data_IF_302319986059
#
_entry.id   IF_302319986059
#
_cell.length_a   1.000
_cell.length_b   1.000
_cell.length_c   1.000
_cell.angle_alpha   90.00
_cell.angle_beta   90.00
_cell.angle_gamma   90.00
#
_symmetry.space_group_name_H-M   'P 1'
#
loop_
_entity.id
_entity.type
_entity.pdbx_description
1 polymer ?
#
# COMPACT_ATOMS: atom_id res chain seq x y z
N UNK A 1 12.17 29.13 40.08
CA UNK A 1 12.95 28.71 38.76
C UNK A 1 12.42 27.45 38.55
N UNK A 2 12.04 27.23 36.97
CA UNK A 2 11.27 26.30 36.58
C UNK A 2 12.16 25.70 35.22
N UNK A 3 12.39 24.70 35.58
CA UNK A 3 13.33 24.37 34.30
C UNK A 3 13.38 24.30 32.78
N UNK A 4 13.76 24.99 32.33
CA UNK A 4 14.13 25.13 30.48
C UNK A 4 14.14 23.47 29.75
N UNK A 5 13.29 22.68 29.54
CA UNK A 5 13.31 21.65 28.70
C UNK A 5 14.27 22.38 27.33
N UNK A 6 15.94 22.21 27.41
CA UNK A 6 16.50 22.10 26.21
C UNK A 6 16.18 21.05 25.06
N UNK A 7 15.06 20.99 24.64
CA UNK A 7 14.88 20.04 23.39
C UNK A 7 15.83 20.39 22.35
N UNK A 8 16.78 18.81 22.54
CA UNK A 8 17.40 18.95 21.07
C UNK A 8 16.51 18.63 20.00
N UNK A 9 17.06 19.98 19.22
CA UNK A 9 16.93 19.53 18.10
C UNK A 9 17.35 18.64 16.62
N UNK A 10 16.59 17.35 16.20
CA UNK A 10 16.91 16.82 16.07
C UNK A 10 16.95 17.30 14.16
N UNK A 11 18.21 17.32 13.78
CA UNK A 11 19.01 17.81 12.13
C UNK A 11 19.74 17.29 11.01
N UNK A 12 19.30 15.73 11.94
CA UNK A 12 19.33 14.35 10.83
C UNK A 12 19.10 14.54 9.45
N UNK A 13 18.23 15.87 8.54
CA UNK A 13 17.91 15.39 7.35
C UNK A 13 18.32 16.95 7.13
N UNK A 14 19.05 17.73 7.61
CA UNK A 14 19.41 18.94 7.64
C UNK A 14 20.05 19.60 5.48
N UNK A 15 19.24 20.18 5.46
CA UNK A 15 19.78 20.14 3.71
C UNK A 15 19.44 19.79 3.13
N UNK A 16 18.48 18.57 3.61
CA UNK A 16 17.58 17.49 2.64
C UNK A 16 15.98 18.12 2.08
N UNK A 17 16.17 17.85 0.44
CA UNK A 17 14.95 17.98 -0.22
C UNK A 17 14.40 16.57 -0.36
N UNK A 18 13.14 16.52 0.33
CA UNK A 18 12.14 15.25 0.47
C UNK A 18 10.71 15.48 -0.28
N UNK A 19 10.49 14.66 -1.18
CA UNK A 19 9.62 15.00 -2.02
C UNK A 19 8.54 14.20 -1.16
N UNK A 20 6.90 14.25 -1.07
CA UNK A 20 6.22 13.22 -0.33
C UNK A 20 4.96 13.18 -1.23
N UNK A 21 4.79 12.24 -2.13
CA UNK A 21 3.89 11.96 -2.51
C UNK A 21 2.11 11.82 -1.66
N UNK A 22 2.53 11.61 -0.35
CA UNK A 22 1.07 11.44 0.33
C UNK A 22 0.03 12.64 0.21
N UNK A 23 -1.26 12.59 0.78
CA UNK A 23 -2.35 12.86 0.35
C UNK A 23 -3.27 12.64 1.46
N UNK A 24 -3.57 11.83 2.03
CA UNK A 24 -4.09 11.34 3.22
C UNK A 24 -3.40 11.49 5.04
N UNK A 25 -2.13 11.35 5.11
CA UNK A 25 -1.41 11.87 6.16
C UNK A 25 -0.49 12.94 5.67
N UNK A 26 -0.26 13.55 5.23
CA UNK A 26 0.39 14.69 4.66
C UNK A 26 0.74 15.67 5.52
N UNK A 27 0.62 16.09 6.75
CA UNK A 27 1.14 16.54 7.68
C UNK A 27 1.42 15.63 8.38
N UNK A 28 0.57 14.75 8.46
CA UNK A 28 2.00 14.07 10.04
C UNK A 28 3.27 13.68 9.14
N UNK A 29 3.34 12.59 7.67
CA UNK A 29 4.58 12.82 7.16
C UNK A 29 5.36 14.05 6.94
N UNK A 30 4.96 15.21 6.76
CA UNK A 30 5.63 16.38 6.56
C UNK A 30 6.19 16.98 7.98
N UNK A 31 5.33 16.49 8.88
CA UNK A 31 6.24 17.01 10.44
C UNK A 31 7.01 16.16 10.87
N UNK A 32 7.05 14.83 10.31
CA UNK A 32 8.25 13.96 11.21
C UNK A 32 8.97 14.23 10.15
N UNK A 33 9.28 14.84 9.22
CA UNK A 33 10.48 15.12 8.09
C UNK A 33 11.12 16.63 9.02
N UNK A 34 10.18 17.85 8.64
CA UNK A 34 10.65 18.94 8.97
C UNK A 34 11.10 19.26 10.31
N UNK A 35 10.55 18.49 11.64
CA UNK A 35 11.35 17.94 12.53
C UNK A 35 12.72 17.44 12.79
N UNK A 36 13.11 17.01 11.30
CA UNK A 36 14.11 16.82 11.21
C UNK A 36 15.47 17.97 10.57
N UNK A 37 14.50 18.80 10.02
CA UNK A 37 15.76 19.70 9.22
C UNK A 37 15.19 19.46 8.02
N UNK A 38 14.65 18.50 7.32
CA UNK A 38 14.19 18.47 6.26
C UNK A 38 13.70 19.47 5.23
N UNK A 39 13.70 20.11 4.09
CA UNK A 39 12.96 20.93 3.44
C UNK A 39 11.80 19.39 2.60
N UNK A 40 10.76 19.77 2.58
CA UNK A 40 9.52 18.91 2.38
C UNK A 40 8.87 19.45 1.33
N UNK A 41 9.15 19.00 0.08
CA UNK A 41 8.32 19.18 -0.88
C UNK A 41 7.02 18.14 -1.12
N UNK A 42 5.69 19.01 -0.30
CA UNK A 42 4.76 18.46 -0.60
C UNK A 42 4.23 18.38 -2.25
N UNK A 43 3.86 17.03 -2.57
CA UNK A 43 2.89 17.31 -3.70
C UNK A 43 2.36 16.41 -3.76
N UNK A 44 0.68 16.31 -3.33
CA UNK A 44 -0.14 15.27 -2.83
C UNK A 44 -0.68 14.85 -4.73
N UNK A 45 -0.40 13.73 -4.59
CA UNK A 45 -0.80 12.85 -5.90
C UNK A 45 -1.99 12.24 -6.16
N UNK A 46 -2.52 12.34 -4.98
CA UNK A 46 -3.86 11.41 -4.71
C UNK A 46 -5.00 12.17 -3.84
N UNK A 47 -5.62 13.42 -4.14
CA UNK A 47 -6.29 13.96 -3.30
C UNK A 47 -7.81 13.89 -3.73
N UNK A 48 -8.11 13.20 -2.67
CA UNK A 48 -9.76 12.72 -2.52
C UNK A 48 -10.79 13.68 -2.08
N UNK A 49 -11.52 13.94 -3.37
CA UNK A 49 -12.50 14.97 -3.05
C UNK A 49 -14.32 13.73 -2.78
N UNK A 50 -15.01 14.70 -1.61
CA UNK A 50 -16.51 14.00 -1.62
C UNK A 50 -16.90 13.82 -3.05
N UNK A 51 -17.78 12.88 -3.33
CA UNK A 51 -18.51 12.56 -4.29
C UNK A 51 -19.48 14.19 -5.20
N UNK A 52 -18.96 14.95 -5.93
CA UNK A 52 -19.16 16.34 -6.70
C UNK A 52 -20.46 16.65 -6.43
N UNK A 53 -21.48 15.22 -6.44
CA UNK A 53 -23.15 15.66 -6.33
C UNK A 53 -23.51 14.24 -5.21
N UNK A 54 -23.72 14.74 -4.05
CA UNK A 54 -24.30 13.56 -3.07
C UNK A 54 -25.49 13.06 -3.00
N UNK A 55 -26.22 13.56 -3.66
CA UNK A 55 -27.72 13.20 -4.06
C UNK A 55 -27.56 11.35 -4.40
N UNK A 56 -26.89 10.70 -5.24
CA UNK A 56 -26.66 9.37 -5.61
C UNK A 56 -26.28 8.65 -4.38
N UNK A 57 -25.43 9.37 -3.73
CA UNK A 57 -24.39 8.56 -2.18
C UNK A 57 -26.03 8.34 -1.08
N UNK A 58 -26.51 9.73 -1.05
CA UNK A 58 -27.96 9.76 -0.07
C UNK A 58 -28.97 9.13 -0.78
N UNK A 59 -29.21 8.58 -2.15
CA UNK A 59 -30.57 7.57 -2.82
C UNK A 59 -30.03 6.43 -2.17
N UNK A 60 -29.29 6.08 -2.00
CA UNK A 60 -28.09 4.72 -1.95
C UNK A 60 -28.43 4.19 -0.58
N UNK A 61 -27.97 5.56 0.01
CA UNK A 61 -28.05 5.58 1.69
C UNK A 61 -29.23 4.73 2.45
N UNK A 62 -30.29 5.83 1.63
CA UNK A 62 -32.15 5.52 2.27
C UNK A 62 -32.19 4.05 1.22
N UNK A 63 -31.84 3.86 0.13
CA UNK A 63 -32.22 2.60 0.02
C UNK A 63 -31.52 1.12 0.65
N UNK A 64 -30.23 1.80 1.41
CA UNK A 64 -29.54 0.36 2.08
C UNK A 64 -30.56 0.36 3.63
N UNK A 65 -30.83 1.71 4.52
CA UNK A 65 -31.63 1.72 6.06
C UNK A 65 -33.08 1.21 5.34
N UNK A 66 -33.68 0.83 4.33
CA UNK A 66 -34.59 0.28 4.25
C UNK A 66 -34.60 -0.99 4.65
N UNK A 67 -33.73 -1.63 4.76
CA UNK A 67 -33.25 -3.08 4.76
C UNK A 67 -33.40 -4.17 4.35
N UNK A 68 -33.25 -3.91 2.95
CA UNK A 68 -33.27 -4.44 1.27
C UNK A 68 -31.78 -4.89 1.17
N UNK A 69 -31.08 -4.65 1.71
CA UNK A 69 -29.39 -5.09 1.56
C UNK A 69 -29.03 -6.43 2.34
N UNK A 70 -28.67 -7.52 1.48
CA UNK A 70 -28.31 -8.47 1.89
C UNK A 70 -26.67 -8.70 2.25
N UNK A 71 -25.90 -8.27 1.50
CA UNK A 71 -24.37 -8.32 1.77
C UNK A 71 -24.12 -7.00 1.31
N UNK A 72 -23.18 -6.35 2.41
CA UNK A 72 -22.01 -5.26 1.82
C UNK A 72 -20.60 -5.49 1.25
N UNK A 73 -20.60 -5.02 0.46
CA UNK A 73 -18.81 -4.71 0.27
C UNK A 73 -17.96 -3.85 0.08
N UNK A 74 -17.18 -3.82 1.35
CA UNK A 74 -16.45 -2.82 1.25
C UNK A 74 -15.16 -2.14 0.88
N UNK A 75 -14.80 -1.77 -0.06
CA UNK A 75 -13.13 -1.49 -0.88
C UNK A 75 -12.64 -1.41 0.00
N UNK A 76 -12.58 -0.04 0.22
CA UNK A 76 -11.79 0.79 1.42
C UNK A 76 -12.55 1.96 2.30
N UNK A 77 -11.68 1.82 3.58
CA UNK A 77 -11.91 2.51 4.89
C UNK A 77 -12.05 4.29 4.41
N UNK A 78 -11.87 4.24 3.21
CA UNK A 78 -11.86 5.89 2.34
C UNK A 78 -13.42 5.95 2.34
N UNK A 79 -13.96 5.05 1.72
CA UNK A 79 -15.77 5.11 1.29
C UNK A 79 -16.65 5.06 2.39
N UNK A 80 -16.34 4.16 3.33
CA UNK A 80 -17.06 3.89 4.73
C UNK A 80 -17.20 5.63 5.66
N UNK A 81 -15.89 6.09 5.44
CA UNK A 81 -15.61 7.36 6.43
C UNK A 81 -15.82 8.31 5.27
N UNK A 82 -16.40 8.32 4.13
CA UNK A 82 -17.17 9.42 3.32
C UNK A 82 -18.95 9.38 3.02
N UNK A 83 -18.88 8.13 3.06
CA UNK A 83 -20.91 7.45 3.53
C UNK A 83 -20.82 8.75 4.40
N UNK A 84 -20.20 7.84 5.98
CA UNK A 84 -20.59 9.15 7.45
C UNK A 84 -20.50 9.82 6.87
N UNK A 85 -19.66 10.66 6.44
CA UNK A 85 -19.70 12.06 6.10
C UNK A 85 -20.65 13.06 5.41
N UNK A 86 -20.66 12.20 4.00
CA UNK A 86 -22.33 12.53 3.24
C UNK A 86 -23.46 12.56 4.00
N UNK A 87 -23.54 11.61 5.31
CA UNK A 87 -24.97 11.69 6.01
C UNK A 87 -24.70 12.82 6.43
N UNK A 88 -24.14 12.88 7.09
CA UNK A 88 -23.78 13.96 8.67
C UNK A 88 -24.30 15.33 8.04
N UNK A 89 -23.27 15.43 6.22
CA UNK A 89 -23.45 16.86 5.68
C UNK A 89 -25.01 16.71 5.25
N UNK A 90 -25.59 16.23 4.54
CA UNK A 90 -26.80 16.07 4.00
C UNK A 90 -27.81 15.30 4.42
N UNK A 91 -27.72 14.41 5.02
CA UNK A 91 -28.78 13.34 5.60
C UNK A 91 -28.43 13.18 7.14
N UNK A 92 -28.52 14.14 7.81
CA UNK A 92 -27.86 13.16 9.14
C UNK A 92 -29.14 12.94 10.30
N UNK A 93 -30.28 12.66 10.17
CA UNK A 93 -31.34 11.51 10.47
C UNK A 93 -31.18 10.60 10.08
N UNK A 94 -30.89 10.25 8.92
CA UNK A 94 -30.15 8.67 8.37
C UNK A 94 -28.94 8.19 9.08
N UNK A 95 -28.20 9.18 10.09
CA UNK A 95 -27.07 8.46 10.31
C UNK A 95 -27.41 7.34 11.29
N UNK A 96 -28.56 7.26 12.29
CA UNK A 96 -28.47 6.02 13.31
C UNK A 96 -29.08 4.96 12.56
N UNK A 97 -29.98 5.31 11.55
CA UNK A 97 -30.31 3.95 10.34
C UNK A 97 -29.50 3.43 9.99
N UNK A 98 -28.40 3.95 9.43
CA UNK A 98 -27.20 3.89 8.70
C UNK A 98 -25.89 2.71 9.20
N UNK A 99 -26.23 3.27 10.54
CA UNK A 99 -25.34 2.50 11.41
C UNK A 99 -25.82 0.80 11.98
N UNK A 100 -27.40 1.41 12.65
CA UNK A 100 -27.88 -0.10 12.90
C UNK A 100 -28.12 -0.71 11.29
N UNK A 101 -28.60 -0.66 10.41
CA UNK A 101 -28.15 -1.36 9.36
C UNK A 101 -27.19 -2.07 8.76
N UNK A 102 -26.27 -0.85 8.85
CA UNK A 102 -24.65 -1.51 9.24
C UNK A 102 -24.28 -2.67 10.16
N UNK A 103 -24.92 -2.78 11.20
CA UNK A 103 -24.67 -3.33 12.24
C UNK A 103 -25.57 -5.12 11.88
N UNK A 104 -26.59 -4.84 10.96
CA UNK A 104 -27.19 -6.40 10.54
C UNK A 104 -26.84 -6.76 9.47
N UNK A 105 -26.38 -5.87 8.72
CA UNK A 105 -25.94 -6.78 6.89
C UNK A 105 -24.99 -7.44 7.03
N UNK A 106 -24.64 -8.34 6.59
CA UNK A 106 -23.31 -9.38 6.24
C UNK A 106 -22.17 -8.54 5.76
N UNK A 107 -21.43 -8.29 6.04
CA UNK A 107 -20.31 -7.25 5.38
C UNK A 107 -18.91 -7.97 5.35
N UNK A 108 -18.37 -7.69 3.56
CA UNK A 108 -17.23 -8.58 3.14
C UNK A 108 -16.19 -6.88 2.88
N UNK A 109 -15.13 -7.20 3.63
CA UNK A 109 -14.11 -5.74 3.61
C UNK A 109 -12.72 -6.12 2.83
N UNK A 110 -12.62 -5.36 1.89
CA UNK A 110 -11.50 -5.60 1.65
C UNK A 110 -9.95 -5.53 2.30
N UNK A 111 -9.74 -6.58 3.27
CA UNK A 111 -8.62 -5.96 4.13
C UNK A 111 -8.54 -5.58 5.14
N UNK A 112 -7.43 -4.89 6.00
CA UNK A 112 -7.57 -4.18 6.98
C UNK A 112 -8.07 -2.94 7.26
N UNK A 113 -8.02 -2.54 6.14
CA UNK A 113 -8.05 -0.79 6.20
C UNK A 113 -9.79 -0.31 6.38
N UNK A 114 -10.89 -1.01 5.33
CA UNK A 114 -12.50 -0.95 6.06
C UNK A 114 -12.81 -1.90 6.96
N UNK A 115 -11.70 -2.74 7.47
CA UNK A 115 -11.70 -3.37 8.97
C UNK A 115 -11.74 -2.58 10.03
N UNK A 116 -10.72 -1.74 9.86
CA UNK A 116 -10.03 -0.41 10.80
C UNK A 116 -11.71 0.77 10.77
N UNK A 117 -12.20 1.27 9.98
CA UNK A 117 -13.14 1.65 9.53
C UNK A 117 -14.45 1.33 10.32
N UNK A 118 -14.81 -0.05 9.98
CA UNK A 118 -15.93 -0.60 11.10
C UNK A 118 -15.82 -0.30 12.64
N UNK A 119 -14.26 -0.50 12.94
CA UNK A 119 -14.02 -0.63 14.08
C UNK A 119 -14.44 0.44 15.19
N UNK A 120 -14.08 1.93 14.12
CA UNK A 120 -14.16 3.39 14.81
C UNK A 120 -15.84 3.14 15.23
N UNK A 121 -16.60 2.38 14.62
CA UNK A 121 -17.97 2.86 14.92
C UNK A 121 -18.41 1.56 16.08
N UNK A 122 -17.74 0.72 16.24
CA UNK A 122 -17.71 -0.04 17.33
C UNK A 122 -18.11 -1.49 16.33
N UNK A 123 -17.82 -1.41 15.29
CA UNK A 123 -18.85 -2.65 14.37
C UNK A 123 -17.71 -3.45 13.63
N UNK A 124 -18.08 -5.01 12.96
CA UNK A 124 -17.04 -5.80 13.18
C UNK A 124 -17.41 -5.95 11.19
N UNK A 125 -16.90 -6.67 10.71
CA UNK A 125 -16.74 -7.39 9.25
C UNK A 125 -17.60 -8.97 9.61
N UNK A 126 -17.89 -9.35 9.08
CA UNK A 126 -18.33 -11.15 8.92
C UNK A 126 -16.86 -11.78 7.87
N UNK A 127 -16.16 -11.23 7.19
CA UNK A 127 -15.53 -11.54 5.99
C UNK A 127 -14.25 -10.34 6.05
N UNK A 128 -13.09 -10.44 6.49
CA UNK A 128 -11.94 -9.58 6.14
C UNK A 128 -10.89 -10.15 5.20
N UNK A 129 -10.96 -9.99 4.09
CA UNK A 129 -10.33 -10.43 2.92
C UNK A 129 -8.43 -10.55 3.07
N UNK A 130 -8.10 -11.18 3.17
CA UNK A 130 -6.57 -11.53 2.62
C UNK A 130 -6.13 -12.80 1.61
N UNK A 131 -5.44 -12.27 0.82
CA UNK A 131 -4.72 -10.77 0.15
C UNK A 131 -5.61 -9.76 0.40
N UNK A 132 -5.76 -8.79 -0.03
CA UNK A 132 -6.57 -7.50 0.41
C UNK A 132 -6.95 -7.23 -1.45
N UNK A 133 -7.19 -8.66 -2.41
CA UNK A 133 -7.35 -8.16 -3.91
C UNK A 133 -8.73 -8.18 -4.13
N UNK A 134 -9.16 -8.23 -5.45
CA UNK A 134 -10.59 -8.26 -6.25
C UNK A 134 -10.47 -9.99 -6.43
N UNK A 135 -9.80 -10.40 -6.92
CA UNK A 135 -10.29 -11.62 -6.90
C UNK A 135 -10.15 -12.73 -5.36
N UNK A 136 -9.35 -11.96 -4.06
CA UNK A 136 -9.69 -12.70 -2.52
C UNK A 136 -10.77 -12.51 -2.46
N UNK A 137 -11.31 -11.10 -2.47
CA UNK A 137 -13.33 -10.60 -2.65
C UNK A 137 -14.32 -11.69 -2.79
N UNK A 138 -13.73 -12.06 -4.49
CA UNK A 138 -14.97 -12.62 -5.39
C UNK A 138 -14.98 -14.78 -4.32
N UNK A 139 -13.32 -14.70 -4.17
CA UNK A 139 -13.28 -15.91 -3.36
C UNK A 139 -14.14 -16.15 -1.89
N UNK A 140 -13.89 -14.81 -1.45
CA UNK A 140 -14.64 -15.12 -0.18
C UNK A 140 -16.55 -14.58 -0.24
N UNK A 141 -16.59 -14.58 -1.29
CA UNK A 141 -18.09 -14.45 -1.56
C UNK A 141 -18.49 -16.03 -1.85
N UNK A 142 -17.69 -16.36 -2.99
CA UNK A 142 -18.02 -18.12 -3.58
C UNK A 142 -17.70 -19.04 -2.24
N UNK A 143 -16.84 -18.30 -0.96
CA UNK A 143 -17.05 -19.74 0.38
C UNK A 143 -18.33 -18.78 0.88
N UNK A 144 -18.68 -17.67 1.19
CA UNK A 144 -20.38 -17.63 1.47
C UNK A 144 -21.80 -18.16 1.11
N UNK A 145 -21.68 -18.59 -0.05
CA UNK A 145 -22.56 -18.91 -0.41
C UNK A 145 -23.54 -18.55 -2.18
N UNK A 146 -24.68 -19.02 -2.46
CA UNK A 146 -25.19 -18.66 -3.42
C UNK A 146 -25.56 -17.08 -3.50
N UNK A 147 -24.93 -16.44 -4.74
CA UNK A 147 -25.31 -15.38 -4.84
C UNK A 147 -26.51 -14.95 -5.99
N UNK A 148 -27.41 -15.72 -6.24
CA UNK A 148 -28.22 -15.85 -7.06
C UNK A 148 -29.57 -15.02 -5.88
N UNK A 149 -30.25 -13.89 -6.66
CA UNK A 149 -30.92 -12.93 -6.45
C UNK A 149 -30.70 -12.27 -4.90
N UNK A 150 -30.10 -12.10 -4.19
CA UNK A 150 -29.07 -11.35 -3.33
C UNK A 150 -29.19 -10.25 -3.68
N UNK A 151 -29.49 -9.31 -3.04
CA UNK A 151 -29.26 -7.95 -3.18
C UNK A 151 -27.30 -7.46 -2.22
N UNK A 152 -26.57 -7.40 -3.19
CA UNK A 152 -25.19 -6.54 -2.84
C UNK A 152 -25.02 -5.50 -2.81
N UNK A 153 -24.60 -4.87 -1.83
CA UNK A 153 -23.81 -3.18 -1.77
C UNK A 153 -22.61 -3.33 -2.37
N UNK A 154 -22.14 -2.49 -3.18
CA UNK A 154 -20.46 -2.24 -3.42
C UNK A 154 -20.40 -1.13 -3.09
N UNK A 155 -19.45 -0.97 -2.29
CA UNK A 155 -18.78 0.76 -2.08
C UNK A 155 -17.43 0.84 -2.82
N UNK A 156 -17.37 1.42 -3.87
CA UNK A 156 -16.68 1.60 -4.87
C UNK A 156 -15.00 2.77 -4.53
N UNK A 157 -14.28 2.73 -5.02
CA UNK A 157 -13.01 3.71 -4.97
C UNK A 157 -12.82 4.53 -6.29
N UNK A 158 -12.93 5.64 -5.64
CA UNK A 158 -13.08 6.38 -7.08
C UNK A 158 -14.36 6.96 -7.78
N UNK A 159 -13.94 6.90 -9.36
CA UNK A 159 -15.20 6.88 -10.26
C UNK A 159 -15.58 5.26 -10.60
N UNK A 160 -14.66 5.09 -10.74
CA UNK A 160 -14.56 3.66 -11.95
C UNK A 160 -15.05 2.60 -11.55
N UNK A 161 -16.29 1.46 -12.12
CA UNK A 161 -16.47 0.39 -11.43
C UNK A 161 -15.23 -1.05 -11.91
N UNK A 162 -15.49 -1.50 -10.53
CA UNK A 162 -14.25 -2.75 -10.59
C UNK A 162 -14.78 -4.03 -11.66
N UNK A 163 -14.79 -3.89 -12.81
CA UNK A 163 -15.70 -4.96 -13.88
C UNK A 163 -15.16 -5.60 -13.13
N UNK A 164 -13.73 -6.52 -13.08
CA UNK A 164 -13.96 -7.82 -12.37
C UNK A 164 -15.10 -8.59 -11.32
N UNK A 165 -15.22 -7.47 -10.34
CA UNK A 165 -15.77 -7.81 -9.19
C UNK A 165 -17.37 -7.63 -9.74
N UNK A 166 -17.44 -6.54 -10.69
CA UNK A 166 -19.02 -6.62 -11.08
C UNK A 166 -19.63 -7.69 -11.94
N UNK A 167 -18.37 -7.83 -12.97
CA UNK A 167 -18.92 -8.92 -14.01
C UNK A 167 -19.28 -10.33 -12.98
N UNK A 168 -18.22 -11.07 -12.33
CA UNK A 168 -18.58 -11.89 -11.23
C UNK A 168 -20.03 -11.56 -10.63
N UNK A 169 -20.08 -10.57 -9.76
CA UNK A 169 -21.52 -10.68 -9.62
C UNK A 169 -22.66 -10.60 -9.97
N UNK A 170 -22.76 -10.11 -11.17
CA UNK A 170 -24.12 -10.21 -12.62
C UNK A 170 -23.78 -11.44 -13.06
N UNK A 171 -23.00 -12.40 -12.98
CA UNK A 171 -22.84 -13.58 -13.43
C UNK A 171 -23.68 -14.65 -12.23
N UNK A 172 -23.11 -14.15 -11.45
CA UNK A 172 -23.56 -14.91 -10.25
C UNK A 172 -24.95 -14.89 -10.10
N UNK A 173 -25.80 -13.92 -10.45
CA UNK A 173 -27.08 -14.06 -10.50
C UNK A 173 -27.32 -12.54 -9.24
N UNK A 174 -26.80 -12.39 -9.03
CA UNK A 174 -26.70 -10.85 -7.89
C UNK A 174 -27.56 -9.85 -8.19
N UNK A 175 -28.04 -9.18 -7.53
CA UNK A 175 -28.58 -7.59 -7.64
C UNK A 175 -28.11 -6.84 -7.09
N UNK A 176 -26.80 -6.29 -7.51
CA UNK A 176 -25.59 -5.24 -6.93
C UNK A 176 -26.51 -3.56 -7.09
N UNK A 177 -26.22 -3.56 -5.79
CA UNK A 177 -26.25 -1.92 -5.69
C UNK A 177 -25.11 -1.12 -5.56
N UNK A 178 -24.52 -0.29 -6.14
CA UNK A 178 -22.94 0.34 -6.01
C UNK A 178 -22.92 1.96 -5.67
N UNK A 179 -22.21 2.40 -4.85
CA UNK A 179 -22.02 3.41 -4.24
C UNK A 179 -20.57 4.00 -4.77
N UNK A 180 -20.72 5.18 -5.19
CA UNK A 180 -19.17 5.94 -5.21
C UNK A 180 -18.97 7.74 -4.73
N UNK A 181 -18.45 7.22 -3.06
CA UNK A 181 -18.67 8.14 -2.11
C UNK A 181 -17.75 9.65 -2.41
N UNK A 182 -16.62 9.52 -3.06
CA UNK A 182 -15.59 9.73 -3.29
C UNK A 182 -14.76 9.61 -4.46
N UNK A 183 -14.41 10.79 -5.15
CA UNK A 183 -13.50 10.57 -6.86
C UNK A 183 -12.22 11.18 -5.95
N UNK A 184 -11.16 10.88 -7.02
CA UNK A 184 -10.09 11.67 -7.50
C UNK A 184 -9.98 12.98 -7.84
N UNK A 185 -9.39 13.94 -6.99
CA UNK A 185 -9.50 15.19 -7.99
C UNK A 185 -8.68 15.14 -9.06
N UNK A 186 -9.57 15.64 -10.55
CA UNK A 186 -9.02 16.13 -11.86
C UNK A 186 -8.12 16.93 -11.80
N UNK A 187 -6.82 17.04 -12.52
CA UNK A 187 -6.31 17.43 -13.04
C UNK A 187 -5.64 19.08 -12.11
N UNK A 188 -6.29 19.65 -11.46
CA UNK A 188 -5.50 21.02 -10.92
C UNK A 188 -4.27 20.66 -10.04
N UNK A 189 -4.20 19.36 -9.42
CA UNK A 189 -2.46 19.13 -9.21
C UNK A 189 -1.32 19.13 -10.33
N UNK A 190 -2.26 18.96 -11.72
CA UNK A 190 -1.47 18.12 -12.43
C UNK A 190 0.10 19.63 -12.73
N UNK A 191 0.34 20.89 -12.60
CA UNK A 191 1.25 21.59 -12.79
C UNK A 191 2.12 21.19 -11.35
N UNK A 192 1.84 21.02 -10.42
CA UNK A 192 2.37 20.31 -9.34
C UNK A 192 3.47 19.56 -9.41
N UNK A 193 2.58 18.20 -10.06
CA UNK A 193 3.18 16.95 -10.36
C UNK A 193 4.41 17.11 -11.61
N UNK A 194 3.86 18.47 -12.49
CA UNK A 194 4.96 18.49 -13.56
C UNK A 194 6.10 19.15 -12.87
N UNK A 195 5.78 20.33 -12.22
CA UNK A 195 7.18 20.89 -11.00
C UNK A 195 7.84 19.64 -10.37
N UNK A 196 7.22 18.88 -9.99
CA UNK A 196 8.26 17.59 -9.42
C UNK A 196 8.94 17.03 -10.02
N UNK A 197 8.00 16.54 -11.31
CA UNK A 197 9.35 15.84 -12.21
C UNK A 197 10.23 17.00 -13.01
N UNK A 198 10.36 17.60 -13.10
CA UNK A 198 11.26 19.22 -13.49
C UNK A 198 12.60 19.30 -12.52
N UNK A 199 11.74 19.14 -10.94
CA UNK A 199 12.66 18.96 -10.05
C UNK A 199 13.58 17.85 -9.77
N UNK A 200 12.81 16.70 -10.07
CA UNK A 200 13.55 15.32 -9.96
C UNK A 200 14.63 15.29 -11.15
N UNK A 201 14.25 15.99 -12.26
CA UNK A 201 15.33 15.72 -13.65
C UNK A 201 16.12 16.63 -13.79
N UNK A 202 15.87 17.99 -12.86
CA UNK A 202 16.99 18.72 -12.46
C UNK A 202 17.82 18.21 -11.00
N UNK A 203 17.59 17.00 -10.75
CA UNK A 203 18.46 16.39 -9.58
C UNK A 203 18.03 17.49 -8.25
N UNK A 204 16.54 18.62 -7.99
CA UNK A 204 16.95 19.20 -7.00
C UNK A 204 15.70 18.31 -5.89
N UNK A 205 15.94 17.36 -5.64
CA UNK A 205 15.33 16.37 -4.45
C UNK A 205 15.87 14.86 -4.29
N UNK A 206 16.56 15.12 -2.72
CA UNK A 206 17.96 14.05 -2.19
C UNK A 206 16.78 12.96 -2.51
N UNK A 207 15.31 12.91 -2.31
CA UNK A 207 14.21 11.27 -2.08
C UNK A 207 13.11 11.64 -1.91
N UNK A 208 12.74 10.89 -2.64
CA UNK A 208 11.08 10.42 -2.62
C UNK A 208 10.60 9.26 -2.24
N UNK A 209 9.32 9.43 -1.02
CA UNK A 209 8.62 8.67 -0.12
C UNK A 209 7.10 8.20 -0.65
N UNK A 210 6.73 7.34 -1.52
CA UNK A 210 5.66 7.04 -1.73
C UNK A 210 4.87 5.99 -0.63
N UNK A 211 3.82 5.73 -0.31
CA UNK A 211 3.26 5.36 0.89
C UNK A 211 1.96 4.78 0.08
N UNK A 212 1.64 5.07 -1.30
CA UNK A 212 0.68 4.04 -1.72
C UNK A 212 1.65 3.91 -3.07
N UNK A 213 0.71 2.51 -3.86
CA UNK A 213 0.66 2.18 -5.38
C UNK A 213 -0.07 3.29 -5.82
N UNK A 214 -1.06 3.55 -5.37
CA UNK A 214 -1.99 4.45 -6.24
C UNK A 214 -1.44 5.99 -6.36
N UNK A 215 -0.34 6.23 -6.24
CA UNK A 215 0.80 7.45 -6.17
C UNK A 215 1.64 7.41 -7.24
N UNK A 216 2.16 5.46 -7.34
CA UNK A 216 3.44 5.59 -8.43
C UNK A 216 2.35 5.86 -9.68
N UNK A 217 1.25 4.97 -9.66
CA UNK A 217 0.51 5.04 -11.11
C UNK A 217 -0.64 5.72 -11.86
N UNK A 218 -0.80 7.18 -10.50
CA UNK A 218 -0.73 8.29 -11.06
C UNK A 218 0.45 9.51 -11.30
N UNK A 219 1.38 8.96 -10.73
CA UNK A 219 2.83 10.21 -11.17
C UNK A 219 3.36 9.45 -12.47
N UNK A 220 3.06 8.61 -13.16
CA UNK A 220 3.50 7.81 -14.36
C UNK A 220 2.27 8.43 -15.62
N UNK A 221 1.02 7.80 -14.85
CA UNK A 221 -0.18 8.16 -15.53
C UNK A 221 -0.14 10.04 -16.28
N UNK A 222 0.07 10.66 -15.55
CA UNK A 222 0.97 11.94 -15.36
C UNK A 222 2.08 12.16 -16.41
N UNK A 223 3.12 11.63 -16.07
CA UNK A 223 3.89 11.77 -17.17
C UNK A 223 3.84 11.52 -18.69
N UNK A 224 3.13 10.45 -18.56
CA UNK A 224 2.61 9.77 -20.17
C UNK A 224 1.78 11.00 -20.73
N UNK A 225 0.92 11.37 -19.90
CA UNK A 225 -0.30 12.21 -20.50
C UNK A 225 0.21 13.91 -20.96
N UNK A 226 1.46 13.78 -20.70
CA UNK A 226 2.18 15.20 -20.38
C UNK A 226 3.59 15.02 -21.32
N UNK A 227 3.66 13.89 -21.43
CA UNK A 227 5.07 13.78 -22.76
C UNK A 227 6.36 13.99 -21.92
N UNK A 228 6.28 13.54 -20.65
CA UNK A 228 7.73 13.91 -19.93
C UNK A 228 7.93 12.60 -18.45
N UNK A 229 7.93 11.55 -19.65
CA UNK A 229 8.03 10.01 -19.26
C UNK A 229 9.34 9.89 -18.67
N UNK A 230 10.21 10.15 -19.68
CA UNK A 230 11.87 10.68 -19.62
C UNK A 230 12.76 11.22 -19.12
N UNK A 231 12.23 12.65 -18.72
CA UNK A 231 12.63 13.57 -16.95
C UNK A 231 12.12 12.36 -15.93
N UNK A 232 10.99 12.07 -16.24
CA UNK A 232 10.86 11.03 -14.92
C UNK A 232 11.41 10.27 -14.74
N UNK A 233 11.75 9.34 -15.63
CA UNK A 233 12.36 8.23 -15.52
C UNK A 233 13.78 8.96 -15.02
N UNK A 234 14.43 9.75 -15.22
CA UNK A 234 15.88 10.42 -15.36
C UNK A 234 16.05 10.86 -13.87
N UNK A 235 15.03 11.48 -13.32
CA UNK A 235 15.28 12.09 -11.61
C UNK A 235 15.25 11.04 -11.43
N UNK A 236 14.06 10.17 -11.33
CA UNK A 236 13.78 8.81 -10.41
C UNK A 236 14.85 8.22 -10.26
N UNK A 237 15.81 7.77 -11.04
CA UNK A 237 17.21 6.97 -10.93
C UNK A 237 18.06 7.92 -10.77
N UNK A 238 18.36 9.13 -10.26
CA UNK A 238 18.93 9.70 -9.44
C UNK A 238 18.67 10.31 -8.08
N UNK A 239 17.54 10.02 -7.69
CA UNK A 239 17.23 10.33 -6.36
C UNK A 239 16.53 9.17 -5.37
N UNK A 240 16.82 9.42 -4.29
CA UNK A 240 17.03 8.00 -3.31
C UNK A 240 15.36 7.94 -3.38
N UNK A 241 14.64 6.72 -3.41
CA UNK A 241 13.39 6.02 -3.59
C UNK A 241 13.15 5.20 -2.43
N UNK A 242 12.07 5.63 -1.28
CA UNK A 242 11.74 5.16 -0.47
C UNK A 242 10.26 4.69 -0.64
N UNK A 243 10.18 3.53 -0.36
CA UNK A 243 8.38 2.40 -0.29
C UNK A 243 7.65 2.24 1.07
N UNK A 244 6.62 2.50 1.44
CA UNK A 244 5.94 2.22 2.96
C UNK A 244 6.04 0.93 2.60
N UNK A 245 6.15 -0.20 1.83
CA UNK A 245 5.80 -1.55 1.98
C UNK A 245 6.10 -2.13 0.37
N UNK A 246 5.95 -3.43 0.42
CA UNK A 246 5.97 -4.58 -0.66
C UNK A 246 5.22 -4.04 -2.07
N UNK A 247 4.44 -3.53 -1.74
CA UNK A 247 3.06 -3.46 -3.07
C UNK A 247 3.13 -1.86 -3.54
N UNK A 248 3.81 -1.20 -2.83
CA UNK A 248 4.30 0.14 -3.53
C UNK A 248 5.53 -0.20 -4.05
N UNK A 249 6.64 -0.68 -3.59
CA UNK A 249 8.11 -1.17 -4.21
C UNK A 249 7.52 -1.80 -5.37
N UNK A 250 6.76 -2.97 -5.12
CA UNK A 250 6.50 -3.81 -6.59
C UNK A 250 6.15 -2.80 -7.66
N UNK A 251 5.21 -1.77 -7.71
CA UNK A 251 4.41 -1.16 -8.58
C UNK A 251 5.70 0.08 -9.47
N UNK A 252 6.09 0.32 -8.25
CA UNK A 252 7.92 0.91 -8.66
C UNK A 252 8.80 0.19 -9.50
N UNK A 253 9.17 -0.92 -9.06
CA UNK A 253 9.68 -1.84 -9.91
C UNK A 253 9.11 -2.52 -11.31
N UNK A 254 7.87 -2.96 -11.32
CA UNK A 254 6.55 -2.97 -12.93
C UNK A 254 7.26 -1.42 -13.53
N UNK A 255 7.48 -0.33 -13.35
CA UNK A 255 7.69 0.71 -13.96
C UNK A 255 9.33 1.03 -13.95
N UNK A 256 10.40 0.12 -14.08
CA UNK A 256 11.70 0.04 -13.93
C UNK A 256 12.08 0.80 -13.25
N UNK A 257 11.82 1.18 -11.59
CA UNK A 257 12.30 1.83 -10.86
C UNK A 257 12.66 1.08 -9.74
N UNK A 258 14.14 1.10 -9.24
CA UNK A 258 14.75 0.37 -8.11
C UNK A 258 13.96 1.32 -6.92
N UNK A 259 14.05 0.33 -6.11
CA UNK A 259 13.29 0.93 -4.76
C UNK A 259 14.86 0.66 -3.61
N UNK A 260 15.36 1.65 -3.10
CA UNK A 260 16.05 1.82 -1.91
C UNK A 260 16.12 1.39 -0.72
N UNK A 261 14.79 1.75 -0.29
CA UNK A 261 14.31 1.48 1.31
C UNK A 261 12.86 0.77 1.04
N UNK A 262 12.79 -0.35 1.88
CA UNK A 262 11.31 -0.49 2.50
C UNK A 262 11.30 -1.10 3.93
N UNK A 263 10.39 -0.58 4.97
CA UNK A 263 10.19 -1.18 5.89
C UNK A 263 10.09 -2.40 6.16
N UNK A 264 10.88 -3.17 7.02
CA UNK A 264 10.38 -4.61 7.61
C UNK A 264 9.17 -4.63 8.38
N UNK A 265 8.13 -5.63 7.87
CA UNK A 265 7.22 -5.81 9.20
C UNK A 265 6.54 -4.79 9.19
N UNK A 266 6.40 -3.51 9.25
CA UNK A 266 6.37 -2.88 10.06
C UNK A 266 5.77 -1.25 8.77
N UNK A 267 4.95 -1.07 7.67
CA UNK A 267 4.19 -0.51 7.24
C UNK A 267 3.73 0.93 7.30
N UNK A 268 4.58 1.42 8.46
CA UNK A 268 3.77 2.74 8.60
C UNK A 268 4.91 4.19 8.26
N UNK A 269 4.51 5.49 8.93
CA UNK A 269 5.10 6.34 8.37
C UNK A 269 6.59 6.15 8.79
N UNK A 270 6.22 6.21 10.02
CA UNK A 270 7.92 6.52 11.52
C UNK A 270 8.61 5.62 10.92
N UNK A 271 8.52 4.08 10.81
CA UNK A 271 9.23 3.26 10.01
C UNK A 271 10.02 3.77 9.00
N UNK A 272 9.30 3.98 8.02
CA UNK A 272 9.50 4.98 6.36
C UNK A 272 10.40 6.26 7.18
N UNK A 273 10.30 7.23 7.93
CA UNK A 273 10.76 8.33 8.32
C UNK A 273 12.62 7.72 8.70
N UNK A 274 12.07 6.58 9.80
CA UNK A 274 14.00 6.36 10.12
C UNK A 274 14.66 5.66 8.90
N UNK A 275 14.11 5.07 8.26
CA UNK A 275 15.09 4.77 6.66
C UNK A 275 15.34 5.91 5.71
N UNK A 276 14.59 7.10 6.07
CA UNK A 276 14.83 8.05 5.53
C UNK A 276 15.95 8.44 5.71
N UNK A 277 16.14 8.42 7.13
CA UNK A 277 17.00 9.44 8.36
C UNK A 277 18.32 8.56 7.66
N UNK A 278 18.46 6.95 7.74
CA UNK A 278 19.54 6.05 7.60
C UNK A 278 20.17 6.02 6.37
N UNK A 279 19.18 6.49 5.47
CA UNK A 279 20.11 6.27 3.92
C UNK A 279 20.51 7.31 4.00
N UNK A 280 20.01 9.01 4.31
CA UNK A 280 20.16 10.24 3.60
C UNK A 280 21.39 10.65 4.73
N UNK A 281 21.50 10.44 5.76
CA UNK A 281 22.72 10.61 6.76
C UNK A 281 23.81 10.76 5.68
N UNK A 282 24.73 11.95 5.80
CA UNK A 282 26.18 11.33 5.50
C UNK A 282 26.67 10.06 6.09
N UNK A 283 27.20 9.17 4.92
CA UNK A 283 28.31 8.31 5.67
C UNK A 283 29.61 8.52 6.33
N UNK A 284 29.74 9.04 7.44
CA UNK A 284 30.67 10.02 7.89
C UNK A 284 32.00 9.16 7.39
N UNK A 285 32.68 9.74 6.68
CA UNK A 285 33.57 9.85 5.86
C UNK A 285 34.39 8.46 7.15
N UNK A 286 34.72 7.40 6.77
CA UNK A 286 35.93 6.00 7.49
C UNK A 286 37.49 7.04 7.81
N UNK A 287 37.61 8.40 8.18
CA UNK A 287 38.82 8.72 8.09
C UNK A 287 39.60 7.88 9.09
N UNK A 288 40.82 7.37 8.36
CA UNK A 288 41.95 6.25 8.84
C UNK A 288 42.69 7.35 9.81
N UNK A 289 42.30 6.93 11.30
CA UNK A 289 43.17 7.80 12.01
C UNK A 289 43.89 6.45 12.81
N UNK A 290 44.92 6.27 11.95
CA UNK A 290 46.30 5.36 12.05
C UNK A 290 46.63 5.40 13.52
N UNK A 291 46.44 4.87 14.67
CA UNK A 291 47.01 4.34 16.19
C UNK A 291 47.19 3.14 15.81
N UNK A 292 48.54 3.08 15.68
CA UNK A 292 49.42 1.91 15.94
C UNK A 292 49.19 1.41 17.23
N UNK A 293 48.61 0.61 17.49
CA UNK A 293 48.44 -0.29 18.86
C UNK A 293 49.19 -1.48 18.36
N UNK A 294 50.57 -2.03 18.38
CA UNK A 294 51.31 -3.42 18.18
C UNK A 294 50.77 -4.15 19.56
N UNK A 295 49.73 -5.14 18.69
CA UNK A 295 49.54 -6.30 19.54
C UNK A 295 49.50 -7.60 18.80
N UNK A 296 50.88 -7.77 18.85
CA UNK A 296 51.75 -9.11 18.57
C UNK A 296 51.36 -10.39 18.84
N UNK A 297 50.34 -11.32 17.94
CA UNK A 297 49.36 -12.33 18.34
C UNK A 297 50.57 -13.13 17.63
N UNK A 298 51.02 -13.92 17.85
CA UNK A 298 52.35 -15.21 16.75
C UNK A 298 51.62 -15.75 16.23
N UNK A 299 52.08 -15.71 14.96
CA UNK A 299 52.03 -16.91 13.59
C UNK A 299 52.27 -18.17 14.52
N UNK A 300 50.84 -19.08 14.66
CA UNK A 300 50.75 -20.55 13.99
C UNK A 300 49.71 -21.04 12.57
N UNK A 301 50.49 -21.19 11.64
CA UNK A 301 51.38 -22.09 11.26
C UNK A 301 51.52 -23.26 9.97
N UNK A 302 50.97 -22.73 8.51
CA UNK A 302 50.85 -24.06 8.04
C UNK A 302 49.70 -24.80 8.08
N UNK A 303 48.77 -24.93 7.11
CA UNK A 303 49.16 -25.46 5.56
C UNK A 303 48.01 -25.81 4.73
N UNK A 304 47.96 -25.33 3.40
CA UNK A 304 47.01 -26.27 2.63
C UNK A 304 47.48 -27.72 2.65
N UNK A 305 46.63 -28.52 2.42
CA UNK A 305 47.04 -30.08 1.82
C UNK A 305 45.40 -30.15 1.00
N UNK A 306 45.83 -31.33 0.22
CA UNK A 306 44.23 -31.12 -1.08
C UNK A 306 44.07 -32.92 -0.93
N UNK A 307 42.66 -32.97 -1.26
CA UNK A 307 41.95 -34.21 -2.58
C UNK A 307 42.00 -35.69 -1.81
N UNK A 308 41.08 -36.17 -2.14
CA UNK A 308 40.74 -37.59 -1.81
C UNK A 308 40.03 -38.26 -0.55
N UNK A 309 39.50 -39.46 -0.45
CA UNK A 309 38.12 -40.10 -1.41
C UNK A 309 37.94 -41.15 -0.65
N UNK A 310 36.25 -41.51 -1.18
CA UNK A 310 35.65 -43.56 -0.88
C UNK A 310 35.46 -43.21 0.64
N UNK A 311 34.75 -44.24 0.71
CA UNK A 311 34.00 -45.38 0.22
C UNK A 311 32.60 -45.42 0.83
N UNK A 312 31.43 -45.94 0.16
CA UNK A 312 30.27 -46.42 0.51
C UNK A 312 30.37 -47.45 2.02
N UNK A 313 29.13 -47.74 2.11
CA UNK A 313 28.19 -48.78 2.19
C UNK A 313 27.24 -49.22 3.04
N UNK A 314 25.99 -49.28 2.65
CA UNK A 314 25.09 -50.43 3.56
C UNK A 314 24.73 -50.25 4.64
N UNK A 315 23.29 -50.56 5.41
CA UNK A 315 22.00 -51.34 4.71
C UNK A 315 20.86 -50.83 6.18
N UNK A 316 20.08 -50.09 6.05
CA UNK A 316 18.97 -51.58 5.49
C UNK A 316 17.45 -50.67 6.13
N UNK A 317 16.38 -50.57 5.28
CA UNK A 317 15.62 -51.60 5.00
C UNK A 317 14.14 -51.77 6.19
N UNK A 318 13.29 -51.19 6.11
CA UNK A 318 11.94 -52.17 6.11
C UNK A 318 10.58 -50.82 6.35
N UNK A 319 9.44 -50.97 5.33
CA UNK A 319 8.30 -50.62 4.49
C UNK A 319 7.32 -51.77 4.78
N UNK A 320 6.01 -52.14 4.51
CA UNK A 320 5.17 -51.24 4.14
C UNK A 320 4.06 -50.34 5.42
N UNK A 321 2.58 -49.92 5.00
CA UNK A 321 2.27 -50.23 4.06
C UNK A 321 1.55 -47.92 4.44
N UNK A 322 0.59 -47.13 4.16
CA UNK A 322 -0.36 -47.34 2.41
C UNK A 322 -0.48 -46.35 2.58
N UNK A 323 -1.52 -45.29 1.52
CA UNK A 323 -2.18 -46.51 0.29
C UNK A 323 -2.60 -45.00 -0.74
N UNK A 324 -3.12 -45.34 -1.73
CA UNK A 324 -3.66 -44.29 -2.88
C UNK A 324 -3.07 -43.66 -3.90
N UNK A 325 -3.02 -43.87 -4.99
CA UNK A 325 -2.40 -43.23 -6.32
C UNK A 325 -3.60 -42.95 -6.94
N UNK A 326 -3.73 -42.11 -7.92
CA UNK A 326 -3.74 -41.52 -9.22
C UNK A 326 -3.03 -40.23 -10.12
N UNK A 327 -2.99 -41.31 -11.47
CA UNK A 327 -1.57 -39.81 -12.02
C UNK A 327 -2.20 -39.01 -12.69
N UNK A 328 -1.66 -38.06 -13.11
CA UNK A 328 -1.18 -37.54 -13.97
C UNK A 328 -1.52 -37.42 -15.16
N UNK A 329 -1.84 -36.10 -15.54
CA UNK A 329 -1.37 -36.10 -17.68
C UNK A 329 -0.74 -34.81 -17.73
N UNK A 330 0.50 -34.53 -17.67
CA UNK A 330 0.94 -33.31 -18.39
C UNK A 330 2.18 -33.86 -19.91
N UNK A 331 1.97 -33.51 -20.86
CA UNK A 331 3.28 -34.35 -21.65
C UNK A 331 4.51 -32.82 -22.02
N UNK A 332 5.78 -33.68 -22.02
CA UNK A 332 6.29 -32.82 -22.30
C UNK A 332 6.97 -32.76 -23.95
N UNK A 333 7.17 -31.45 -24.81
CA UNK A 333 8.28 -31.70 -25.78
C UNK A 333 9.76 -31.74 -25.34
N UNK A 334 10.12 -31.78 -25.86
CA UNK A 334 11.18 -32.28 -27.04
C UNK A 334 11.94 -32.91 -27.23
N UNK A 335 12.53 -33.62 -28.75
CA UNK A 335 13.65 -33.74 -29.38
C UNK A 335 13.74 -34.34 -30.45
N UNK A 336 12.93 -34.46 -31.82
CA UNK A 336 13.68 -34.38 -33.50
C UNK A 336 13.56 -33.15 -33.94
#
# INVERSE_FOLDING_TARGET
MSSTESGIIDDTLQGRIIAIPESRELDIFAGLLTRRGAKVLRCPLVSILDAPDPKPVIAWVNQFCIGECDDLILMTGEGLRRLLSSISQHAPTLRPLFVDELARVRKFVRGPKPAKALRELGLSAEVIVSPATTPGVIEALCNAGDLHGRVIGVQHYGTEPNLLLMDFLREAGAKVREVYPYVYADDSADLEVLNLIDRLAANEVDAIAFTSQSQVERLFKLAQKAQREVELLSGLRQTMIAAVGPVTAASLEEHGITVDAVPLGTYFLKPLTQLLVRHLLPQAAHAVTGTETRTIICRAGASRLSRESLDARKAGCSRPTSGCSFFRNCRTLSDQ
#
